data_IF_098965455465
#
_entry.id   IF_098965455465
#
_cell.length_a   1.000
_cell.length_b   1.000
_cell.length_c   1.000
_cell.angle_alpha   90.00
_cell.angle_beta   90.00
_cell.angle_gamma   90.00
#
_symmetry.space_group_name_H-M   'P 1'
#
loop_
_entity.id
_entity.type
_entity.pdbx_description
1 polymer ?
#
# COMPACT_ATOMS: atom_id res chain seq x y z
N UNK A 1 -6.23 15.46 -16.19
CA UNK A 1 -4.84 14.63 -15.98
C UNK A 1 -4.59 13.66 -16.39
N UNK A 2 -3.72 13.70 -17.25
CA UNK A 2 -3.74 12.24 -18.50
C UNK A 2 -3.46 11.38 -17.61
N UNK A 3 -3.57 9.90 -17.43
CA UNK A 3 -3.12 8.99 -16.83
C UNK A 3 -2.38 8.59 -17.94
N UNK A 4 -1.23 7.71 -18.18
CA UNK A 4 -0.18 6.96 -18.78
C UNK A 4 0.10 5.67 -18.42
N UNK A 5 0.12 4.90 -19.44
CA UNK A 5 -0.06 3.28 -19.02
C UNK A 5 -1.64 2.83 -18.66
N UNK A 6 -2.08 1.20 -18.94
CA UNK A 6 -2.64 0.55 -18.81
C UNK A 6 -2.66 0.26 -17.38
N UNK A 7 -4.44 0.63 -16.96
CA UNK A 7 -4.23 0.69 -14.85
C UNK A 7 -3.69 -1.16 -15.24
N UNK A 8 -2.78 -0.79 -14.10
CA UNK A 8 -2.06 -2.20 -13.06
C UNK A 8 -2.98 -2.79 -12.07
N UNK A 9 -3.63 -3.98 -12.40
CA UNK A 9 -4.07 -4.22 -11.16
C UNK A 9 -3.45 -5.30 -10.15
N UNK A 10 -3.21 -5.51 -9.17
CA UNK A 10 -2.28 -6.22 -8.17
C UNK A 10 -2.94 -7.63 -8.19
N UNK A 11 -2.44 -8.33 -7.66
CA UNK A 11 -2.46 -9.64 -7.25
C UNK A 11 -3.23 -9.17 -5.62
N UNK A 12 -4.12 -9.90 -5.01
CA UNK A 12 -4.51 -9.85 -4.06
C UNK A 12 -3.44 -9.95 -2.69
N UNK A 13 -3.90 -8.84 -1.68
CA UNK A 13 -2.68 -8.97 -1.23
C UNK A 13 -3.38 -8.30 0.48
N UNK A 14 -2.83 -8.55 2.13
CA UNK A 14 -3.06 -8.07 2.96
C UNK A 14 -2.89 -6.44 3.52
N UNK A 15 -4.23 -6.38 3.99
CA UNK A 15 -4.12 -4.61 4.44
C UNK A 15 -4.48 -4.60 5.87
N UNK A 16 -3.78 -4.15 6.91
CA UNK A 16 -4.15 -4.34 8.55
C UNK A 16 -4.94 -2.78 8.57
N UNK A 17 -6.14 -3.69 9.29
CA UNK A 17 -7.09 -2.45 9.59
C UNK A 17 -6.73 -2.19 11.16
N UNK A 18 -7.49 -1.47 11.70
CA UNK A 18 -7.28 -0.80 12.80
C UNK A 18 -7.26 -1.46 13.95
N UNK A 19 -8.32 -2.05 14.29
CA UNK A 19 -7.95 -3.60 15.38
C UNK A 19 -7.14 -3.72 15.23
N UNK A 20 -6.37 -4.44 14.27
CA UNK A 20 -5.01 -5.36 14.12
C UNK A 20 -5.69 -6.74 13.30
N UNK A 21 -6.73 -6.68 13.00
CA UNK A 21 -7.46 -8.14 11.62
C UNK A 21 -7.26 -7.49 10.09
N UNK A 22 -6.89 -8.29 9.40
CA UNK A 22 -6.63 -8.06 8.03
C UNK A 22 -7.47 -8.50 7.16
N UNK A 23 -7.74 -7.58 5.80
CA UNK A 23 -8.68 -7.29 4.83
C UNK A 23 -7.86 -8.03 3.61
N UNK A 24 -8.28 -8.61 2.49
CA UNK A 24 -7.87 -9.19 1.36
C UNK A 24 -7.82 -7.85 0.49
N UNK A 25 -7.54 -6.94 0.47
CA UNK A 25 -7.15 -6.18 -1.27
C UNK A 25 -6.93 -6.39 -2.29
N UNK A 26 -7.59 -6.18 -3.20
CA UNK A 26 -6.84 -5.69 -4.81
C UNK A 26 -6.41 -4.37 -4.94
N UNK A 27 -5.68 -3.87 -5.52
CA UNK A 27 -5.18 -2.33 -5.76
C UNK A 27 -4.85 -2.08 -7.52
N UNK A 28 -5.76 -1.56 -8.33
CA UNK A 28 -5.66 -0.54 -9.42
C UNK A 28 -4.53 0.56 -9.14
N UNK A 29 -3.46 0.24 -9.94
CA UNK A 29 -2.44 1.26 -9.61
C UNK A 29 -2.50 2.63 -11.02
N UNK A 30 -2.49 3.58 -10.57
CA UNK A 30 -2.69 4.19 -11.59
C UNK A 30 -1.19 5.36 -11.11
N UNK A 31 -0.73 6.67 -11.93
CA UNK A 31 0.63 7.65 -11.39
C UNK A 31 -0.43 9.03 -12.18
N UNK A 32 0.06 9.97 -11.68
CA UNK A 32 0.33 11.74 -11.94
C UNK A 32 1.88 11.85 -12.32
N UNK A 33 1.91 12.26 -13.63
CA UNK A 33 2.94 12.87 -13.89
C UNK A 33 2.97 14.41 -14.40
N UNK A 34 3.32 15.29 -13.26
CA UNK A 34 3.41 16.46 -13.61
C UNK A 34 3.53 17.06 -15.01
N UNK A 35 2.42 17.86 -15.71
CA UNK A 35 2.81 18.43 -17.26
C UNK A 35 3.56 19.18 -17.53
N UNK A 36 4.27 19.65 -16.14
CA UNK A 36 5.52 20.82 -16.63
C UNK A 36 7.15 19.96 -16.72
N UNK A 37 7.19 19.44 -15.67
CA UNK A 37 8.25 18.90 -14.98
C UNK A 37 8.30 17.83 -15.71
N UNK A 38 7.82 17.03 -16.84
CA UNK A 38 7.65 15.59 -16.20
C UNK A 38 7.52 14.62 -15.76
N UNK A 39 7.87 15.19 -14.47
CA UNK A 39 8.51 14.18 -13.35
C UNK A 39 6.91 13.44 -12.87
N UNK A 40 7.48 12.06 -12.09
CA UNK A 40 6.21 11.17 -11.69
C UNK A 40 6.18 12.37 -9.96
N UNK A 41 5.04 12.74 -9.70
CA UNK A 41 4.44 13.64 -8.85
C UNK A 41 3.85 12.69 -7.54
N UNK A 42 2.94 11.58 -8.35
CA UNK A 42 2.09 10.69 -7.19
C UNK A 42 1.72 9.64 -7.72
N UNK A 43 1.62 8.43 -6.78
CA UNK A 43 1.12 7.25 -7.64
C UNK A 43 -0.09 6.77 -6.61
N UNK A 44 -1.59 6.53 -7.56
CA UNK A 44 -2.99 6.99 -6.90
C UNK A 44 -3.44 5.16 -6.60
N UNK A 45 -3.27 4.26 -5.54
CA UNK A 45 -3.93 3.38 -5.85
C UNK A 45 -5.69 3.29 -5.18
N UNK A 46 -6.55 2.54 -6.11
CA UNK A 46 -7.97 2.38 -5.83
C UNK A 46 -7.60 1.01 -5.54
N UNK A 47 -8.13 1.08 -4.27
CA UNK A 47 -8.23 0.09 -3.18
C UNK A 47 -9.74 -1.09 -3.16
N UNK A 48 -9.76 -2.08 -3.86
CA UNK A 48 -11.30 -2.86 -3.38
C UNK A 48 -10.81 -4.44 -2.62
N UNK A 49 -11.93 -4.25 -1.80
CA UNK A 49 -12.08 -5.50 -0.49
C UNK A 49 -12.45 -6.51 -1.15
N UNK A 50 -11.29 -7.63 -1.37
CA UNK A 50 -12.02 -8.87 -1.78
C UNK A 50 -12.08 -9.73 -0.60
N UNK A 51 -12.28 -9.71 0.51
CA UNK A 51 -12.26 -10.23 2.02
C UNK A 51 -12.12 -9.47 3.04
N UNK A 52 -13.47 -9.52 3.61
CA UNK A 52 -13.28 -8.87 4.82
C UNK A 52 -12.59 -9.23 5.94
N UNK A 53 -12.28 -8.40 7.34
CA UNK A 53 -12.09 -9.23 8.46
C UNK A 53 -12.20 -10.15 9.27
N UNK A 54 -11.89 -10.71 10.08
CA UNK A 54 -12.26 -11.80 10.99
C UNK A 54 -12.93 -11.42 12.06
N UNK A 55 -12.67 -10.35 12.30
CA UNK A 55 -13.26 -9.26 13.46
C UNK A 55 -14.48 -8.11 12.33
N UNK A 56 -15.36 -8.04 12.35
CA UNK A 56 -16.63 -7.08 11.63
C UNK A 56 -16.27 -5.62 12.36
N UNK A 57 -16.00 -5.60 13.19
CA UNK A 57 -16.02 -4.19 14.29
C UNK A 57 -14.58 -3.78 14.11
N UNK A 58 -13.93 -2.86 12.99
CA UNK A 58 -12.70 -2.34 12.44
C UNK A 58 -12.12 -1.28 13.28
N UNK A 59 -13.21 -1.14 13.95
CA UNK A 59 -13.32 0.27 14.97
C UNK A 59 -12.62 0.61 16.08
N UNK A 60 -13.10 -1.14 16.52
CA UNK A 60 -12.26 -1.86 18.11
C UNK A 60 -11.07 -1.28 18.33
N UNK A 61 -10.84 -0.63 19.72
CA UNK A 61 -9.43 -0.45 20.48
C UNK A 61 -8.98 -1.99 19.89
N UNK A 62 -7.49 -1.11 19.48
CA UNK A 62 -6.39 -2.22 19.26
C UNK A 62 -5.82 -3.06 20.78
N UNK A 63 -6.26 -4.06 20.68
CA UNK A 63 -5.79 -5.04 21.54
C UNK A 63 -4.09 -4.36 22.20
N UNK A 64 -3.96 -4.27 23.42
CA UNK A 64 -2.64 -3.57 23.99
C UNK A 64 -1.87 -4.09 23.79
N UNK A 65 -1.48 -5.75 23.60
CA UNK A 65 -0.17 -6.47 23.48
C UNK A 65 0.19 -6.92 21.80
N UNK A 66 -0.83 -6.06 20.96
CA UNK A 66 -0.75 -6.22 19.51
C UNK A 66 -0.02 -4.96 18.70
N UNK A 67 0.71 -4.33 19.57
CA UNK A 67 1.91 -3.72 18.37
C UNK A 67 2.75 -4.62 17.67
N UNK A 68 2.38 -4.30 16.42
CA UNK A 68 3.73 -5.61 15.49
C UNK A 68 4.71 -5.39 15.95
N UNK A 69 5.50 -6.32 16.70
CA UNK A 69 7.08 -6.07 16.59
C UNK A 69 7.04 -6.23 15.48
N UNK A 70 7.43 -5.50 14.81
CA UNK A 70 8.12 -5.65 13.33
C UNK A 70 10.02 -5.80 14.00
N UNK A 71 9.87 -6.79 13.41
CA UNK A 71 11.39 -7.32 13.56
C UNK A 71 12.37 -6.25 13.14
N UNK A 72 13.44 -6.02 13.39
CA UNK A 72 14.75 -5.29 12.96
C UNK A 72 15.27 -5.64 11.55
N UNK A 73 15.37 -6.84 11.24
CA UNK A 73 15.33 -7.21 10.11
C UNK A 73 14.15 -7.13 9.18
N UNK A 74 13.31 -7.20 9.47
CA UNK A 74 12.04 -6.67 8.57
C UNK A 74 12.29 -5.35 8.40
N UNK A 75 12.22 -4.29 9.46
CA UNK A 75 12.31 -2.79 8.92
C UNK A 75 13.55 -2.27 8.35
N UNK A 76 14.59 -3.03 8.65
CA UNK A 76 15.77 -2.64 7.49
C UNK A 76 15.59 -3.26 5.97
N UNK A 77 14.74 -4.31 5.89
CA UNK A 77 14.21 -4.68 4.34
C UNK A 77 13.25 -4.15 4.14
N UNK A 78 12.10 -3.52 4.30
CA UNK A 78 11.23 -2.22 4.24
C UNK A 78 11.80 -1.15 3.47
N UNK A 79 13.11 -0.91 4.12
CA UNK A 79 13.78 0.45 3.52
C UNK A 79 14.63 0.22 2.45
N UNK A 80 15.44 -1.27 2.33
CA UNK A 80 15.32 -0.95 1.67
C UNK A 80 14.55 -1.46 -0.20
N UNK A 81 13.51 -1.96 -0.02
CA UNK A 81 12.45 -2.00 -1.11
C UNK A 81 12.32 -0.74 -1.52
N UNK A 82 11.95 0.18 -0.36
CA UNK A 82 11.60 1.44 -0.68
C UNK A 82 12.03 2.18 -1.24
N UNK A 83 14.11 2.40 -1.27
CA UNK A 83 14.84 2.82 -1.97
C UNK A 83 15.13 2.31 -3.45
N UNK A 84 15.24 1.23 -3.57
CA UNK A 84 14.91 0.39 -4.50
C UNK A 84 13.37 1.35 -5.55
N UNK A 85 12.40 1.28 -5.20
CA UNK A 85 10.86 1.44 -5.23
C UNK A 85 11.49 3.45 -5.98
N UNK A 86 12.28 3.97 -4.97
CA UNK A 86 12.22 5.20 -5.42
C UNK A 86 13.37 5.30 -6.32
N UNK A 87 14.10 5.01 -6.51
CA UNK A 87 15.08 4.55 -8.15
C UNK A 87 14.36 4.43 -9.13
N UNK A 88 13.68 3.69 -9.10
CA UNK A 88 12.81 3.40 -10.43
C UNK A 88 12.20 4.23 -10.99
N UNK A 89 11.75 4.70 -10.19
CA UNK A 89 10.38 5.55 -10.25
C UNK A 89 10.79 7.15 -10.31
N UNK A 90 11.97 7.71 -10.05
CA UNK A 90 13.04 8.73 -10.12
C UNK A 90 14.12 8.53 -11.16
N UNK A 91 14.28 7.58 -12.23
CA UNK A 91 15.11 7.46 -13.13
C UNK A 91 13.96 7.77 -14.07
#
# INVERSE_FOLDING_TARGET
IKKKGPPFRSKPYRFRVQNGSFVLIETEWSSFINPWSKKLELIVGQHRIVKGPTNPDVFAARPENTSPQISEELFKQSKVTQNEIICLLTE
#
